data_IF_408704611894
#
_entry.id   IF_408704611894
#
_cell.length_a   1.000
_cell.length_b   1.000
_cell.length_c   1.000
_cell.angle_alpha   90.00
_cell.angle_beta   90.00
_cell.angle_gamma   90.00
#
_symmetry.space_group_name_H-M   'P 1'
#
loop_
_entity.id
_entity.type
_entity.pdbx_description
1 polymer ?
#
# COMPACT_ATOMS: atom_id res chain seq x y z
N UNK A 1 3.15 11.57 20.10
CA UNK A 1 2.76 13.05 19.59
C UNK A 1 4.34 13.23 19.72
N UNK A 2 4.14 14.37 21.19
CA UNK A 2 5.77 14.68 21.63
C UNK A 2 6.66 14.28 21.49
N UNK A 3 7.05 13.23 21.65
CA UNK A 3 7.92 12.34 21.26
C UNK A 3 8.76 12.16 19.55
N UNK A 4 7.39 12.53 18.80
CA UNK A 4 7.65 12.51 17.39
C UNK A 4 8.49 13.44 17.05
N UNK A 5 7.59 15.05 17.66
CA UNK A 5 8.04 16.41 17.66
C UNK A 5 9.37 16.28 17.92
N UNK A 6 10.00 15.96 19.14
CA UNK A 6 11.55 16.12 20.06
C UNK A 6 12.24 15.74 18.99
N UNK A 7 11.81 14.12 18.60
CA UNK A 7 12.88 13.35 17.45
C UNK A 7 13.13 13.53 16.20
N UNK A 8 12.06 13.37 15.47
CA UNK A 8 12.23 13.73 14.19
C UNK A 8 12.04 15.01 13.73
N UNK A 9 11.37 16.21 14.26
CA UNK A 9 11.51 17.45 13.85
C UNK A 9 12.71 18.27 13.79
N UNK A 10 13.18 18.19 15.40
CA UNK A 10 14.46 18.90 15.59
C UNK A 10 15.86 18.56 15.60
N UNK A 11 16.60 18.85 15.40
CA UNK A 11 17.78 18.84 15.45
C UNK A 11 19.03 18.20 15.60
N UNK A 12 19.08 18.31 16.95
CA UNK A 12 19.89 17.27 18.06
C UNK A 12 19.92 16.18 18.10
N UNK A 13 18.69 15.47 17.35
CA UNK A 13 18.52 13.55 17.68
C UNK A 13 19.64 12.83 16.84
N UNK A 14 20.17 12.03 17.82
CA UNK A 14 21.11 11.35 16.43
C UNK A 14 20.51 10.16 15.35
N UNK A 15 21.64 10.04 14.43
CA UNK A 15 20.73 9.38 13.35
C UNK A 15 20.02 7.57 13.75
N UNK A 16 20.97 7.10 15.10
CA UNK A 16 20.69 5.91 15.41
C UNK A 16 19.66 5.91 16.30
N UNK A 17 19.23 7.06 16.76
CA UNK A 17 18.09 7.03 18.16
C UNK A 17 17.23 7.03 16.83
N UNK A 18 16.88 7.92 15.73
CA UNK A 18 16.18 7.99 14.69
C UNK A 18 15.35 6.54 14.31
N UNK A 19 16.48 5.79 13.68
CA UNK A 19 16.15 4.43 13.30
C UNK A 19 15.56 3.74 14.35
N UNK A 20 15.85 3.93 15.25
CA UNK A 20 14.93 2.83 16.37
C UNK A 20 13.69 3.47 16.75
N UNK A 21 13.56 4.51 16.68
CA UNK A 21 12.10 4.98 17.22
C UNK A 21 11.37 5.10 16.07
N UNK A 22 11.68 5.16 14.82
CA UNK A 22 11.02 5.26 13.90
C UNK A 22 9.67 4.21 13.54
N UNK A 23 10.19 3.04 13.86
CA UNK A 23 9.18 1.47 13.65
C UNK A 23 7.87 2.03 15.41
N UNK A 24 8.65 2.39 16.37
CA UNK A 24 7.87 2.32 17.62
C UNK A 24 6.86 3.90 16.81
N UNK A 25 7.23 4.53 16.61
CA UNK A 25 6.36 6.25 16.31
C UNK A 25 5.33 5.99 15.20
N UNK A 26 5.74 4.74 13.67
CA UNK A 26 4.49 4.47 13.05
C UNK A 26 3.78 3.37 14.28
N UNK A 27 3.92 2.29 14.36
CA UNK A 27 2.90 1.85 14.85
C UNK A 27 2.18 2.64 15.62
N UNK A 28 2.51 3.18 17.27
CA UNK A 28 2.05 4.05 17.70
C UNK A 28 1.08 5.07 17.01
N UNK A 29 1.68 5.43 16.28
CA UNK A 29 0.71 6.36 15.48
C UNK A 29 -0.61 5.79 14.85
N UNK A 30 -0.80 4.72 14.60
CA UNK A 30 -1.82 3.62 13.88
C UNK A 30 -2.49 3.00 15.06
N UNK A 31 -1.64 2.70 15.85
CA UNK A 31 -2.63 2.07 17.21
C UNK A 31 -3.48 3.43 17.54
N UNK A 32 -3.05 4.52 18.40
CA UNK A 32 -3.98 5.86 18.31
C UNK A 32 -4.76 6.54 17.17
N UNK A 33 -4.93 6.26 16.19
CA UNK A 33 -5.54 6.48 15.22
C UNK A 33 -6.75 5.45 15.60
N UNK A 34 -6.59 4.42 15.31
CA UNK A 34 -7.32 2.98 15.55
C UNK A 34 -8.22 3.37 16.95
N UNK A 35 -7.64 3.70 18.34
CA UNK A 35 -8.13 3.75 19.23
C UNK A 35 -8.91 4.91 19.44
N UNK A 36 -8.90 6.25 18.54
CA UNK A 36 -9.51 7.19 18.45
C UNK A 36 -10.81 7.06 17.58
N UNK A 37 -11.10 6.21 16.31
CA UNK A 37 -12.14 5.57 16.03
C UNK A 37 -12.54 4.71 16.84
N UNK A 38 -12.57 3.84 17.73
CA UNK A 38 -12.88 3.37 18.50
C UNK A 38 -14.09 4.03 19.69
N UNK A 39 -13.34 5.00 20.31
CA UNK A 39 -13.65 6.06 21.38
C UNK A 39 -14.03 6.84 20.36
N UNK A 40 -13.97 7.34 19.00
CA UNK A 40 -15.61 8.34 19.15
C UNK A 40 -16.69 7.79 18.22
N UNK A 41 -16.41 6.35 17.70
CA UNK A 41 -18.15 5.46 17.99
C UNK A 41 -18.86 4.87 19.54
N UNK A 42 -17.79 4.45 20.21
CA UNK A 42 -18.01 4.64 22.09
C UNK A 42 -18.82 5.77 22.74
N UNK A 43 -17.98 6.79 21.96
CA UNK A 43 -18.73 8.00 22.22
C UNK A 43 -20.16 8.21 21.80
N UNK A 44 -20.45 8.34 20.78
CA UNK A 44 -21.53 7.91 19.64
C UNK A 44 -22.55 7.37 20.18
N UNK A 45 -22.35 5.91 20.19
CA UNK A 45 -23.19 4.92 20.78
C UNK A 45 -23.60 5.46 22.00
N UNK A 46 -22.76 6.16 23.12
CA UNK A 46 -23.53 6.42 24.63
C UNK A 46 -24.63 7.95 24.61
N UNK A 47 -24.21 8.59 23.48
CA UNK A 47 -24.96 10.06 23.18
C UNK A 47 -26.32 9.15 22.80
N UNK A 48 -26.46 8.61 22.09
CA UNK A 48 -27.84 7.78 21.39
C UNK A 48 -28.16 6.93 22.11
N UNK A 49 -28.29 6.06 23.41
CA UNK A 49 -28.79 5.54 24.21
C UNK A 49 -29.22 6.51 24.96
N UNK A 50 -28.22 7.73 25.96
CA UNK A 50 -28.85 8.64 26.65
C UNK A 50 -29.34 9.81 26.09
N UNK A 51 -29.33 10.20 24.83
CA UNK A 51 -30.50 11.00 24.36
C UNK A 51 -31.96 10.59 23.80
N UNK A 52 -31.76 9.85 22.98
CA UNK A 52 -32.75 9.08 22.20
C UNK A 52 -34.27 8.41 23.23
N UNK A 53 -34.39 9.05 24.22
CA UNK A 53 -35.68 7.89 24.86
C UNK A 53 -36.86 8.06 24.88
N UNK A 54 -37.05 9.16 24.14
CA UNK A 54 -38.95 9.74 22.94
C UNK A 54 -38.67 10.27 21.92
N UNK A 55 -38.95 9.89 20.89
CA UNK A 55 -38.54 8.74 20.03
C UNK A 55 -37.77 7.71 20.82
N UNK A 56 -37.55 6.39 21.50
CA UNK A 56 -36.93 5.54 21.61
C UNK A 56 -35.49 5.08 20.69
N UNK A 57 -34.26 5.18 20.40
CA UNK A 57 -33.30 4.49 19.55
C UNK A 57 -33.60 3.26 18.72
N UNK A 58 -34.25 2.88 18.93
CA UNK A 58 -34.97 1.57 18.23
C UNK A 58 -36.22 1.49 17.24
N UNK A 59 -37.13 3.16 17.96
CA UNK A 59 -37.76 3.31 16.72
C UNK A 59 -37.24 4.28 15.47
N UNK A 60 -35.85 3.70 15.27
CA UNK A 60 -35.25 4.35 13.79
C UNK A 60 -35.61 5.54 14.05
N UNK A 61 -35.80 6.58 15.00
CA UNK A 61 -35.59 8.15 14.86
C UNK A 61 -34.29 8.79 13.39
N UNK A 62 -34.99 9.67 12.88
CA UNK A 62 -34.02 10.20 11.67
C UNK A 62 -32.37 10.98 12.61
N UNK A 63 -32.60 11.11 13.46
CA UNK A 63 -31.47 11.38 14.20
C UNK A 63 -30.40 10.20 14.57
N UNK A 64 -30.95 8.91 14.85
CA UNK A 64 -30.60 8.07 15.17
C UNK A 64 -29.67 7.54 14.03
N UNK A 65 -30.71 7.54 12.74
CA UNK A 65 -30.06 7.18 11.27
C UNK A 65 -28.53 7.73 10.72
N UNK A 66 -28.61 8.89 11.02
CA UNK A 66 -28.11 10.15 10.59
C UNK A 66 -26.47 10.20 11.56
N UNK A 67 -26.57 9.49 12.51
CA UNK A 67 -25.19 9.50 13.39
C UNK A 67 -24.86 8.03 13.10
N UNK A 68 -25.68 7.20 13.10
CA UNK A 68 -25.37 5.71 12.76
C UNK A 68 -24.05 5.82 11.31
N UNK A 69 -25.08 6.32 10.41
CA UNK A 69 -24.31 6.58 9.03
C UNK A 69 -22.91 7.52 9.12
N UNK A 70 -23.09 8.60 9.93
CA UNK A 70 -21.89 9.31 10.56
C UNK A 70 -20.59 8.13 10.66
N UNK A 71 -21.38 7.15 11.88
CA UNK A 71 -20.55 6.30 12.54
C UNK A 71 -19.33 5.59 11.51
N UNK A 72 -20.83 4.82 10.40
CA UNK A 72 -19.86 4.40 9.16
C UNK A 72 -19.21 4.73 8.35
N UNK A 73 -19.23 5.99 8.48
CA UNK A 73 -18.25 7.25 7.10
C UNK A 73 -16.85 7.26 8.16
N UNK A 74 -17.19 7.51 9.91
CA UNK A 74 -15.95 7.76 10.38
C UNK A 74 -15.18 5.81 10.08
N UNK A 75 -15.62 4.60 10.28
CA UNK A 75 -15.13 3.60 9.89
C UNK A 75 -14.81 3.34 8.38
N UNK A 76 -15.75 3.78 7.90
CA UNK A 76 -14.88 3.72 6.25
C UNK A 76 -13.65 4.27 6.18
N UNK A 77 -13.38 5.99 6.73
CA UNK A 77 -12.37 6.74 6.91
C UNK A 77 -11.44 6.12 7.24
N UNK A 78 -11.16 5.74 8.48
CA UNK A 78 -10.29 4.82 9.09
C UNK A 78 -9.57 3.45 8.34
N UNK A 79 -10.60 3.05 7.88
CA UNK A 79 -10.08 1.66 6.64
C UNK A 79 -9.64 2.10 5.88
N UNK A 80 -10.03 3.25 4.80
CA UNK A 80 -9.37 3.77 3.83
C UNK A 80 -7.61 4.58 4.12
N UNK A 81 -7.58 5.06 5.06
CA UNK A 81 -6.34 5.69 5.64
C UNK A 81 -5.78 4.06 5.97
N UNK A 82 -5.89 3.59 6.52
CA UNK A 82 -5.21 2.19 7.07
C UNK A 82 -4.68 1.55 5.82
N UNK A 83 -5.23 1.50 4.94
CA UNK A 83 -5.13 1.10 3.39
C UNK A 83 -4.21 1.64 3.07
N UNK A 84 -4.22 3.13 2.45
CA UNK A 84 -3.09 4.17 2.24
C UNK A 84 -1.99 3.79 2.73
N UNK A 85 -1.98 4.18 4.05
CA UNK A 85 -0.66 3.85 4.53
C UNK A 85 0.41 2.55 5.33
N UNK A 86 -0.60 1.49 5.15
CA UNK A 86 0.01 0.73 4.59
C UNK A 86 0.20 -0.45 3.17
N UNK A 87 0.52 0.64 2.93
CA UNK A 87 0.91 -0.01 1.03
C UNK A 87 2.33 0.69 0.74
N UNK A 88 3.33 -0.21 0.65
CA UNK A 88 4.48 -0.20 0.54
C UNK A 88 5.26 0.93 -0.61
N UNK A 89 4.55 0.38 -1.92
CA UNK A 89 4.58 1.45 -3.45
C UNK A 89 4.58 2.92 -2.72
N UNK A 90 3.63 3.63 -1.98
CA UNK A 90 3.08 5.08 -1.91
C UNK A 90 3.80 5.32 -0.57
N UNK A 91 4.79 4.87 -0.36
CA UNK A 91 5.78 5.00 0.73
C UNK A 91 6.93 6.49 0.19
N UNK A 92 7.22 7.87 0.91
CA UNK A 92 8.01 8.66 0.22
C UNK A 92 9.20 7.87 0.19
N UNK A 93 10.03 7.66 -1.26
CA UNK A 93 11.62 7.32 -1.32
C UNK A 93 12.19 7.78 -0.26
N UNK A 94 13.10 6.72 -0.62
CA UNK A 94 14.24 7.00 1.06
C UNK A 94 15.24 8.30 0.19
N UNK A 95 15.30 9.59 1.21
CA UNK A 95 16.80 10.57 0.94
C UNK A 95 17.61 9.99 0.22
N UNK A 96 18.75 10.30 -0.86
CA UNK A 96 19.85 9.30 -1.04
C UNK A 96 21.08 9.58 -0.22
N UNK A 97 20.90 10.84 0.97
CA UNK A 97 22.32 11.08 1.73
C UNK A 97 21.96 10.66 2.55
N UNK A 98 21.01 9.92 3.40
CA UNK A 98 20.62 9.86 4.84
C UNK A 98 21.62 8.31 5.17
N UNK A 99 22.81 9.01 5.87
CA UNK A 99 23.85 8.13 6.30
C UNK A 99 23.58 6.62 7.33
N UNK A 100 22.79 5.89 6.86
CA UNK A 100 22.44 4.93 7.22
C UNK A 100 22.32 3.56 6.61
N UNK A 101 23.37 3.77 5.66
CA UNK A 101 23.63 2.35 4.49
C UNK A 101 24.49 1.90 5.48
N UNK A 102 24.30 0.67 5.97
CA UNK A 102 24.96 -0.08 6.42
C UNK A 102 26.07 -1.12 5.35
N UNK A 103 26.50 -0.02 4.72
CA UNK A 103 27.52 -0.75 3.41
C UNK A 103 27.11 -1.85 3.04
N UNK A 104 26.17 -2.50 1.93
CA UNK A 104 26.20 -2.91 0.77
C UNK A 104 26.75 -2.78 -0.32
N UNK A 105 28.31 -3.86 -0.43
CA UNK A 105 29.08 -3.77 -1.85
C UNK A 105 29.07 -3.52 -2.80
N UNK A 106 29.72 -2.59 -3.57
CA UNK A 106 30.26 -2.88 -4.68
C UNK A 106 29.46 -3.52 -6.05
N UNK A 107 28.91 -3.05 -7.07
CA UNK A 107 28.73 -3.02 -8.34
C UNK A 107 28.80 -1.90 -9.10
N UNK A 108 29.66 -1.31 -9.63
CA UNK A 108 29.45 -0.07 -10.77
C UNK A 108 31.18 -0.42 -11.59
N UNK A 109 30.88 -1.32 -12.68
CA UNK A 109 32.05 -1.34 -13.51
C UNK A 109 30.90 -2.06 -14.76
N UNK A 110 30.30 -0.96 -15.71
CA UNK A 110 31.16 -0.96 -16.73
C UNK A 110 31.52 -2.31 -17.76
N UNK A 111 31.09 -2.75 -18.81
CA UNK A 111 31.14 -3.21 -19.85
C UNK A 111 30.02 -3.60 -20.42
N UNK A 112 30.28 -3.45 -22.05
CA UNK A 112 28.95 -3.91 -22.96
C UNK A 112 28.04 -3.65 -24.07
N UNK A 113 28.59 -2.56 -24.59
CA UNK A 113 28.98 -2.19 -26.30
C UNK A 113 29.84 -2.50 -26.79
N UNK A 114 29.89 -3.39 -27.47
CA UNK A 114 30.70 -3.70 -29.07
C UNK A 114 30.81 -4.94 -29.45
N UNK A 115 29.99 -4.73 -30.73
CA UNK A 115 30.22 -5.54 -31.95
C UNK A 115 30.56 -7.17 -32.36
N UNK A 116 29.11 -7.37 -33.02
CA UNK A 116 29.03 -8.86 -33.40
C UNK A 116 30.81 -9.00 -34.32
N UNK A 117 31.19 -10.49 -34.38
CA UNK A 117 31.37 -11.27 -35.34
C UNK A 117 31.09 -13.02 -35.33
N UNK A 118 31.03 -13.51 -36.53
CA UNK A 118 30.16 -14.92 -36.98
C UNK A 118 31.94 -15.72 -36.62
N UNK A 119 31.51 -16.95 -36.34
CA UNK A 119 32.14 -17.90 -36.77
C UNK A 119 31.98 -19.72 -36.49
N UNK A 120 31.17 -19.94 -37.38
CA UNK A 120 31.10 -21.58 -37.71
C UNK A 120 30.96 -23.06 -36.72
N UNK A 121 29.59 -23.45 -36.95
CA UNK A 121 29.91 -24.87 -37.16
C UNK A 121 30.12 -25.59 -35.58
N UNK A 122 29.03 -26.45 -34.80
CA UNK A 122 28.28 -28.34 -35.31
C UNK A 122 27.17 -28.10 -34.56
N UNK A 123 25.63 -28.36 -35.28
CA UNK A 123 25.06 -29.64 -35.00
C UNK A 123 24.50 -30.71 -33.74
N UNK A 124 23.79 -30.86 -33.54
CA UNK A 124 23.26 -31.80 -32.42
C UNK A 124 22.63 -31.17 -31.57
N UNK A 125 21.15 -31.25 -30.91
CA UNK A 125 20.55 -32.56 -31.50
C UNK A 125 18.77 -32.02 -31.17
N UNK A 126 17.89 -32.50 -31.95
CA UNK A 126 16.43 -32.32 -32.08
C UNK A 126 15.97 -32.54 -31.29
N UNK A 127 14.70 -31.44 -31.08
CA UNK A 127 13.45 -32.11 -31.20
C UNK A 127 13.06 -32.45 -29.67
N UNK A 128 12.44 -31.46 -29.08
CA UNK A 128 12.03 -31.28 -27.49
C UNK A 128 10.84 -29.95 -27.26
N UNK A 129 10.61 -29.28 -27.67
CA UNK A 129 9.82 -28.00 -27.47
C UNK A 129 8.66 -27.61 -28.60
N UNK A 130 8.36 -27.99 -29.48
CA UNK A 130 7.68 -27.64 -30.73
C UNK A 130 6.21 -27.99 -29.66
N UNK A 131 5.84 -28.08 -29.39
CA UNK A 131 4.44 -28.36 -28.73
C UNK A 131 3.66 -27.68 -28.08
N UNK A 132 4.80 -26.76 -26.92
CA UNK A 132 4.08 -25.51 -26.31
C UNK A 132 3.91 -24.24 -27.12
N UNK A 133 4.38 -24.12 -28.33
CA UNK A 133 3.67 -23.18 -29.46
C UNK A 133 3.05 -23.09 -30.16
N UNK A 134 2.23 -24.28 -30.22
CA UNK A 134 0.97 -24.73 -30.92
C UNK A 134 -0.74 -24.38 -30.32
N UNK A 135 -0.70 -23.91 -29.46
CA UNK A 135 -1.80 -23.56 -28.79
C UNK A 135 -1.71 -22.09 -28.35
N UNK A 136 -1.00 -20.96 -28.49
CA UNK A 136 -1.26 -19.77 -28.07
C UNK A 136 -1.28 -18.97 -29.76
N UNK A 137 -1.51 -19.47 -30.73
CA UNK A 137 -2.01 -18.92 -32.09
C UNK A 137 -3.27 -19.23 -32.73
N UNK A 138 -4.28 -20.07 -31.75
CA UNK A 138 -5.54 -20.53 -32.20
C UNK A 138 -6.63 -18.90 -31.70
N UNK A 139 -5.86 -18.18 -30.54
CA UNK A 139 -6.97 -17.09 -29.56
C UNK A 139 -6.98 -15.76 -30.54
N UNK A 140 -5.84 -15.53 -31.17
CA UNK A 140 -5.86 -14.27 -31.41
C UNK A 140 -6.30 -13.92 -32.92
N UNK A 141 -6.31 -14.79 -33.52
CA UNK A 141 -7.50 -14.50 -35.12
C UNK A 141 -8.92 -14.49 -34.94
N UNK A 142 -9.62 -14.59 -33.72
CA UNK A 142 -11.05 -15.03 -34.36
C UNK A 142 -11.79 -13.49 -33.62
N UNK A 143 -10.97 -12.33 -33.36
CA UNK A 143 -11.61 -10.90 -32.82
C UNK A 143 -11.26 -9.85 -33.88
N UNK A 144 -10.63 -10.55 -35.08
CA UNK A 144 -10.57 -9.49 -36.14
C UNK A 144 -11.05 -9.59 -37.11
N UNK A 145 -12.69 -10.99 -36.74
CA UNK A 145 -13.04 -11.23 -38.40
C UNK A 145 -14.69 -10.82 -38.22
N UNK A 146 -15.07 -9.82 -36.93
CA UNK A 146 -16.28 -9.32 -37.09
C UNK A 146 -17.08 -8.16 -37.16
N UNK A 147 -15.82 -6.93 -38.00
CA UNK A 147 -16.11 -6.16 -37.70
C UNK A 147 -15.76 -5.11 -39.41
N UNK A 148 -16.40 -5.91 -40.49
CA UNK A 148 -16.58 -5.15 -41.43
C UNK A 148 -17.67 -6.41 -42.46
N UNK A 149 -19.01 -6.37 -42.86
CA UNK A 149 -19.83 -6.73 -43.65
C UNK A 149 -21.32 -5.91 -43.08
N UNK A 150 -21.62 -5.07 -44.00
CA UNK A 150 -23.03 -4.51 -43.74
C UNK A 150 -22.80 -3.51 -43.32
#
# INVERSE_FOLDING_TARGET
>A
LLLGFLIFLLPWAPPSLRALVMPIHVYSGLLIFGTVIATALMGVTEKLIFALKDPAYHSFPPEGVFTNTLGLLILLFGALIFWIVTRPQWKRPNEPNSILQPNGGNKEEVEGSMAINTGNVDKSDSELNSEAAAGKRNFTLDEAGQRSTM
#
